data_IF_700812086817
#
_entry.id   IF_700812086817
#
_cell.length_a   1.000
_cell.length_b   1.000
_cell.length_c   1.000
_cell.angle_alpha   90.00
_cell.angle_beta   90.00
_cell.angle_gamma   90.00
#
_symmetry.space_group_name_H-M   'P 1'
#
loop_
_entity.id
_entity.type
_entity.pdbx_description
1 polymer ?
#
# COMPACT_ATOMS: atom_id res chain seq x y z
N UNK A 1 -26.11 -6.96 9.11
CA UNK A 1 -25.37 -6.19 10.41
C UNK A 1 -24.40 -5.28 9.92
N UNK A 2 -23.44 -5.65 8.38
CA UNK A 2 -22.30 -5.02 7.77
C UNK A 2 -23.13 -4.06 6.60
N UNK A 3 -24.26 -3.93 6.55
CA UNK A 3 -24.60 -2.64 5.95
C UNK A 3 -23.97 -1.13 5.31
N UNK A 4 -23.34 -0.79 6.13
CA UNK A 4 -22.71 -0.02 7.18
C UNK A 4 -21.27 0.32 5.95
N UNK A 5 -20.67 -1.00 5.73
CA UNK A 5 -19.05 -0.45 5.40
C UNK A 5 -19.54 -0.68 3.73
N UNK A 6 -18.90 0.17 2.87
CA UNK A 6 -19.03 0.13 1.28
C UNK A 6 -18.69 -1.73 0.86
N UNK A 7 -19.56 -1.70 -0.25
CA UNK A 7 -19.77 -2.96 -0.50
C UNK A 7 -20.74 -3.34 -1.88
N UNK A 8 -20.91 -3.92 -2.68
CA UNK A 8 -21.70 -4.63 -3.96
C UNK A 8 -22.92 -5.18 -3.65
N UNK A 9 -24.43 -4.74 -2.90
CA UNK A 9 -25.49 -5.53 -2.50
C UNK A 9 -26.58 -4.75 -3.37
N UNK A 10 -27.51 -5.36 -3.29
CA UNK A 10 -28.86 -4.76 -4.06
C UNK A 10 -29.42 -3.46 -2.84
N UNK A 11 -29.39 -3.74 -1.55
CA UNK A 11 -29.19 -2.77 -0.61
C UNK A 11 -28.53 -1.52 -0.48
N UNK A 12 -26.86 -1.87 -1.01
CA UNK A 12 -26.22 -0.62 -1.37
C UNK A 12 -26.64 -0.08 -2.18
N UNK A 13 -26.77 -0.95 -3.72
CA UNK A 13 -27.60 0.39 -4.74
C UNK A 13 -28.87 1.42 -4.74
N UNK A 14 -29.44 0.77 -3.42
CA UNK A 14 -30.52 2.14 -2.92
C UNK A 14 -29.91 3.08 -1.95
N UNK A 15 -29.42 2.55 -1.22
CA UNK A 15 -28.16 3.24 -0.70
C UNK A 15 -27.22 4.53 -1.46
N UNK A 16 -27.15 4.08 -2.41
CA UNK A 16 -25.90 4.77 -3.27
C UNK A 16 -26.83 6.01 -3.87
N UNK A 17 -27.95 5.67 -4.36
CA UNK A 17 -28.87 6.68 -5.01
C UNK A 17 -29.29 7.92 -3.76
N UNK A 18 -29.37 7.41 -2.31
CA UNK A 18 -29.62 8.22 -1.44
C UNK A 18 -28.46 9.29 -1.26
N UNK A 19 -27.27 8.53 -1.02
CA UNK A 19 -26.16 8.91 -0.79
C UNK A 19 -25.50 9.56 -1.78
N UNK A 20 -26.16 9.54 -3.25
CA UNK A 20 -25.47 10.65 -4.25
C UNK A 20 -26.32 11.91 -4.09
N UNK A 21 -27.60 11.67 -3.70
CA UNK A 21 -28.56 12.80 -3.70
C UNK A 21 -28.21 13.72 -2.68
N UNK A 22 -27.61 13.29 -1.35
CA UNK A 22 -27.15 13.73 -0.38
C UNK A 22 -26.00 14.57 -0.73
N UNK A 23 -24.94 14.32 -1.32
CA UNK A 23 -23.82 14.62 -1.76
C UNK A 23 -23.69 16.07 -2.68
N UNK A 24 -25.10 15.92 -3.39
CA UNK A 24 -25.51 16.87 -4.26
C UNK A 24 -26.00 17.84 -3.72
N UNK A 25 -26.75 17.85 -2.38
CA UNK A 25 -27.15 18.81 -2.15
C UNK A 25 -26.41 19.30 -0.62
N UNK A 26 -25.63 18.62 -0.15
CA UNK A 26 -24.92 18.71 0.77
C UNK A 26 -23.32 18.68 0.94
N UNK A 27 -22.78 18.57 -0.32
CA UNK A 27 -21.31 17.76 -0.40
C UNK A 27 -21.16 16.73 1.08
N UNK A 28 -21.71 16.32 1.40
CA UNK A 28 -21.82 15.11 2.44
C UNK A 28 -22.17 13.93 2.17
N UNK A 29 -21.62 12.57 3.12
CA UNK A 29 -22.10 11.35 2.84
C UNK A 29 -21.11 10.43 2.78
N UNK A 30 -21.41 9.21 2.52
CA UNK A 30 -20.86 8.00 1.84
C UNK A 30 -19.51 8.48 0.57
N UNK A 31 -20.08 9.65 -0.27
CA UNK A 31 -19.73 9.51 -1.21
C UNK A 31 -18.30 10.39 -1.32
N UNK A 32 -18.23 10.91 0.01
CA UNK A 32 -17.13 12.13 0.13
C UNK A 32 -15.86 11.27 0.81
N UNK A 33 -16.15 9.73 1.16
CA UNK A 33 -15.20 9.33 1.31
C UNK A 33 -13.91 8.27 0.64
N UNK A 34 -12.58 8.62 0.69
CA UNK A 34 -11.57 7.46 0.00
C UNK A 34 -11.63 6.01 0.36
N UNK A 35 -12.32 5.63 1.56
CA UNK A 35 -12.69 4.13 1.69
C UNK A 35 -11.04 4.19 3.19
N UNK A 36 -10.23 5.18 2.98
CA UNK A 36 -9.47 4.00 4.09
C UNK A 36 -9.32 5.72 5.57
N UNK A 37 -10.44 5.04 6.23
CA UNK A 37 -10.86 5.43 7.13
C UNK A 37 -9.99 5.77 8.87
N UNK A 38 -9.12 4.95 8.57
CA UNK A 38 -7.79 4.62 9.36
C UNK A 38 -6.83 4.51 9.06
N UNK A 39 -5.31 4.60 10.19
CA UNK A 39 -3.79 4.06 9.75
C UNK A 39 -3.45 4.32 11.30
N UNK A 40 -2.38 3.74 10.78
CA UNK A 40 -1.64 3.62 11.84
C UNK A 40 0.27 3.40 11.81
N UNK A 41 0.87 3.84 12.03
CA UNK A 41 2.79 3.78 12.17
C UNK A 41 3.21 2.68 13.08
N UNK A 42 3.60 1.88 13.35
CA UNK A 42 3.73 0.54 13.74
C UNK A 42 5.30 0.29 13.88
N UNK A 43 5.72 -0.04 14.56
CA UNK A 43 6.97 -0.70 14.63
C UNK A 43 7.13 -2.47 14.49
N UNK A 44 7.41 -3.43 13.57
CA UNK A 44 7.13 -4.70 13.46
C UNK A 44 7.52 -5.94 14.36
N UNK A 45 9.33 -4.94 15.14
CA UNK A 45 9.46 -5.53 16.40
C UNK A 45 9.95 -4.77 16.94
N UNK A 46 10.29 -5.34 18.44
CA UNK A 46 11.12 -4.65 19.19
C UNK A 46 12.16 -4.10 19.29
N UNK A 47 12.92 -3.09 19.98
CA UNK A 47 14.37 -2.81 19.56
C UNK A 47 14.73 -1.58 18.20
N UNK A 48 13.47 -1.48 17.28
CA UNK A 48 13.34 -0.38 15.97
C UNK A 48 13.44 1.04 16.68
N UNK A 49 13.47 1.87 16.29
CA UNK A 49 14.28 2.93 16.71
C UNK A 49 13.01 3.74 16.57
N UNK A 50 12.23 3.44 15.22
CA UNK A 50 11.10 4.07 14.51
C UNK A 50 10.08 3.31 13.88
N UNK A 51 8.95 3.50 13.93
CA UNK A 51 8.02 2.55 12.80
C UNK A 51 8.46 2.81 11.47
N UNK A 52 8.74 1.13 11.24
CA UNK A 52 8.89 0.79 9.60
C UNK A 52 8.08 0.43 9.35
N UNK A 53 6.42 -0.04 9.37
CA UNK A 53 5.27 -0.29 9.13
C UNK A 53 4.10 1.09 8.84
N UNK A 54 3.42 1.07 8.08
CA UNK A 54 2.17 1.53 8.04
C UNK A 54 1.25 0.71 7.65
N UNK A 55 -0.10 0.37 8.67
CA UNK A 55 -1.34 -0.32 8.51
C UNK A 55 -2.24 1.68 7.56
N UNK A 56 -3.07 0.47 7.11
CA UNK A 56 -3.99 1.51 6.29
C UNK A 56 -5.47 0.57 6.44
N UNK A 57 -6.09 0.95 7.21
CA UNK A 57 -7.33 0.15 7.50
C UNK A 57 -8.68 0.70 6.53
N UNK A 58 -9.16 0.04 5.53
CA UNK A 58 -10.14 0.09 4.79
C UNK A 58 -11.26 -0.50 4.94
N UNK A 59 -12.20 0.17 4.84
CA UNK A 59 -13.81 -0.22 4.67
C UNK A 59 -14.61 -0.44 3.67
N UNK A 60 -14.21 -1.58 3.05
CA UNK A 60 -14.21 -2.05 1.70
C UNK A 60 -13.88 -3.25 1.16
N UNK A 61 -14.48 -4.47 0.65
CA UNK A 61 -13.35 -5.43 0.60
C UNK A 61 -12.89 -5.19 -1.34
N UNK A 62 -11.22 -5.26 -0.69
CA UNK A 62 -10.05 -4.79 -1.57
C UNK A 62 -9.64 -6.33 -2.55
N UNK A 63 -10.20 -6.54 -3.37
CA UNK A 63 -9.60 -7.78 -4.16
C UNK A 63 -9.03 -7.13 -5.40
N UNK A 64 -7.37 -8.04 -5.70
CA UNK A 64 -6.56 -7.76 -6.62
C UNK A 64 -6.52 -6.14 -7.50
N UNK A 65 -6.30 -5.43 -6.66
CA UNK A 65 -6.38 -4.22 -7.83
C UNK A 65 -7.76 -3.37 -8.59
N UNK A 66 -8.35 -4.06 -7.63
CA UNK A 66 -10.06 -3.87 -7.37
C UNK A 66 -10.51 -4.46 -9.16
N UNK A 67 -10.40 -5.43 -9.79
CA UNK A 67 -10.05 -5.62 -11.07
C UNK A 67 -11.59 -6.95 -11.05
N UNK A 68 -11.75 -7.65 -9.88
CA UNK A 68 -12.65 -8.48 -9.33
C UNK A 68 -13.86 -7.54 -8.51
N UNK A 69 -14.93 -7.51 -8.91
CA UNK A 69 -16.21 -7.27 -8.20
C UNK A 69 -16.60 -8.49 -7.36
N UNK A 70 -16.55 -8.00 -6.57
CA UNK A 70 -16.99 -9.21 -5.44
C UNK A 70 -18.74 -8.08 -4.91
N UNK A 71 -18.91 -9.29 -4.41
CA UNK A 71 -20.61 -9.08 -3.94
C UNK A 71 -20.86 -9.23 -2.53
N UNK A 72 -20.46 -8.29 -1.77
CA UNK A 72 -20.45 -8.05 -0.07
C UNK A 72 -20.36 -7.33 0.36
N UNK A 73 -19.83 -7.34 1.97
CA UNK A 73 -19.37 -6.25 2.39
C UNK A 73 -17.87 -6.49 3.19
N UNK A 74 -17.16 -5.98 3.40
CA UNK A 74 -16.20 -6.18 4.11
C UNK A 74 -15.34 -4.69 4.01
N UNK A 75 -13.60 -5.56 4.85
CA UNK A 75 -12.70 -4.68 5.47
C UNK A 75 -11.38 -4.77 5.49
N UNK A 76 -10.62 -4.52 5.10
CA UNK A 76 -9.20 -4.77 4.83
C UNK A 76 -8.04 -3.89 5.46
N UNK A 77 -6.93 -4.39 5.89
CA UNK A 77 -5.78 -3.56 6.59
C UNK A 77 -4.74 -3.93 5.90
N UNK A 78 -4.28 -3.16 5.15
CA UNK A 78 -3.06 -3.12 4.57
C UNK A 78 -1.77 -2.75 5.04
N UNK A 79 -0.83 -3.67 5.66
CA UNK A 79 0.51 -3.85 5.86
C UNK A 79 1.93 -2.87 4.84
N UNK A 80 2.51 -1.70 5.18
CA UNK A 80 3.26 -1.05 4.00
C UNK A 80 4.48 -0.96 4.52
N UNK A 81 5.74 -1.31 4.02
CA UNK A 81 6.66 -0.83 4.83
C UNK A 81 6.94 0.47 4.37
N UNK A 82 7.99 1.04 5.37
CA UNK A 82 7.83 2.24 5.03
C UNK A 82 9.11 2.83 4.58
N UNK A 83 10.31 1.96 5.09
CA UNK A 83 11.77 2.07 4.78
C UNK A 83 11.98 0.97 4.32
N UNK A 84 11.99 0.55 2.72
CA UNK A 84 11.92 -0.74 1.96
C UNK A 84 13.65 -0.46 1.93
N UNK A 85 14.37 -1.70 2.11
CA UNK A 85 15.54 -2.08 1.37
C UNK A 85 16.21 -2.35 0.05
N UNK A 86 14.87 -2.92 -0.68
CA UNK A 86 14.94 -3.46 -1.78
C UNK A 86 14.80 -1.94 -2.71
N UNK A 87 16.44 -2.06 -3.86
CA UNK A 87 16.29 -1.41 -4.67
C UNK A 87 15.66 -1.48 -6.17
N UNK A 88 14.92 -0.66 -7.01
CA UNK A 88 14.94 -0.70 -8.36
C UNK A 88 15.34 -0.06 -9.17
N UNK A 89 15.47 0.18 -10.58
CA UNK A 89 15.47 0.73 -11.79
C UNK A 89 14.39 1.45 -12.42
N UNK A 90 14.40 2.42 -13.58
CA UNK A 90 13.78 2.74 -14.66
C UNK A 90 15.03 3.09 -15.79
N UNK A 91 14.95 2.38 -17.32
CA UNK A 91 15.83 2.20 -18.08
C UNK A 91 14.59 2.64 -19.35
N UNK A 92 15.54 3.17 -20.29
CA UNK A 92 15.22 3.30 -21.80
C UNK A 92 15.28 2.10 -22.60
N UNK A 93 13.76 1.63 -22.93
CA UNK A 93 13.68 0.33 -23.84
C UNK A 93 14.53 0.92 -25.14
N UNK A 94 14.33 2.14 -25.85
CA UNK A 94 14.28 2.59 -26.65
C UNK A 94 14.96 4.42 -27.04
N UNK A 95 15.51 4.99 -28.08
CA UNK A 95 15.23 6.51 -27.52
C UNK A 95 13.90 7.05 -28.43
N UNK A 96 13.03 6.22 -29.06
CA UNK A 96 11.76 6.61 -29.06
C UNK A 96 10.87 7.05 -27.76
N UNK A 97 10.35 8.27 -27.05
CA UNK A 97 10.04 8.81 -26.50
C UNK A 97 8.72 8.37 -25.88
N UNK A 98 7.83 7.47 -27.10
CA UNK A 98 6.49 6.90 -26.83
C UNK A 98 6.61 5.23 -26.55
N UNK A 99 8.04 4.94 -26.82
CA UNK A 99 7.83 3.67 -26.38
C UNK A 99 7.91 3.44 -24.60
N UNK A 100 7.55 2.63 -23.85
CA UNK A 100 7.14 2.74 -22.43
C UNK A 100 8.80 1.81 -21.72
N UNK A 101 9.30 3.01 -20.77
CA UNK A 101 10.47 2.79 -20.31
C UNK A 101 10.46 1.26 -19.85
N UNK A 102 11.66 0.55 -19.21
CA UNK A 102 11.85 -0.51 -18.72
C UNK A 102 11.81 -0.46 -17.16
N UNK A 103 10.75 -1.04 -16.58
CA UNK A 103 10.33 -0.85 -14.96
C UNK A 103 10.57 -1.47 -14.22
N UNK A 104 12.07 -2.13 -13.54
CA UNK A 104 11.74 -2.89 -12.25
C UNK A 104 11.82 -2.50 -11.00
N UNK A 105 10.67 -2.94 -10.23
CA UNK A 105 11.28 -1.90 -8.88
C UNK A 105 11.52 -2.96 -7.86
N UNK A 106 12.20 -4.24 -8.62
CA UNK A 106 12.74 -5.48 -7.65
C UNK A 106 12.38 -5.44 -6.46
N UNK A 107 11.08 -5.51 -6.30
CA UNK A 107 10.37 -5.93 -4.67
C UNK A 107 10.44 -6.82 -4.18
N UNK A 108 10.62 -6.75 -2.68
CA UNK A 108 11.49 -8.36 -2.05
C UNK A 108 12.20 -9.01 -2.13
N UNK A 109 13.24 -8.04 -2.84
CA UNK A 109 15.22 -8.60 -3.07
C UNK A 109 16.02 -8.34 -2.35
N UNK A 110 15.54 -7.78 -1.15
CA UNK A 110 15.94 -7.27 -0.27
C UNK A 110 15.32 -8.13 0.99
N UNK A 111 15.62 -9.51 1.92
CA UNK A 111 14.96 -10.49 2.84
C UNK A 111 14.12 -9.38 3.71
N UNK A 112 14.94 -8.77 4.30
CA UNK A 112 14.61 -7.39 5.65
C UNK A 112 12.81 -7.07 5.26
N UNK A 113 12.90 -6.93 3.93
CA UNK A 113 11.40 -5.97 3.68
C UNK A 113 10.09 -7.46 3.43
N UNK A 114 10.67 -8.66 3.36
CA UNK A 114 9.64 -9.27 3.41
C UNK A 114 9.97 -9.58 4.80
N UNK A 115 10.33 -9.98 6.17
CA UNK A 115 10.58 -10.01 7.12
C UNK A 115 9.59 -8.68 7.83
N UNK A 116 9.22 -7.53 7.56
CA UNK A 116 8.54 -6.59 8.03
C UNK A 116 6.85 -7.14 7.52
N UNK A 117 7.02 -7.37 6.65
CA UNK A 117 5.26 -7.85 5.71
C UNK A 117 4.89 -8.78 6.22
N UNK A 118 5.84 -9.90 6.69
CA UNK A 118 5.29 -11.26 7.41
C UNK A 118 4.78 -10.27 9.30
N UNK A 119 5.31 -9.72 9.73
CA UNK A 119 5.25 -9.31 11.03
C UNK A 119 3.93 -8.51 10.72
N UNK A 120 4.24 -7.60 9.67
CA UNK A 120 2.81 -6.61 9.65
C UNK A 120 1.88 -7.26 9.02
N UNK A 121 1.76 -8.46 8.92
CA UNK A 121 0.60 -9.28 8.50
C UNK A 121 0.13 -10.21 9.50
N UNK A 122 1.06 -10.36 10.27
CA UNK A 122 0.59 -10.64 11.71
C UNK A 122 -0.30 -9.99 12.95
N UNK A 123 -0.15 -8.51 12.67
CA UNK A 123 -0.20 -7.46 13.52
C UNK A 123 -1.45 -7.15 12.86
N UNK A 124 -1.85 -6.96 11.73
CA UNK A 124 -3.29 -6.74 10.97
C UNK A 124 -3.93 -7.74 11.41
N UNK A 125 -3.65 -9.17 11.47
CA UNK A 125 -4.57 -10.33 11.86
C UNK A 125 -4.65 -10.10 13.46
N UNK A 126 -4.13 -9.94 14.18
CA UNK A 126 -4.15 -9.50 15.97
C UNK A 126 -5.37 -8.63 15.74
N UNK A 127 -4.99 -7.38 15.27
CA UNK A 127 -5.81 -6.20 14.90
C UNK A 127 -7.15 -6.74 14.75
N UNK A 128 -8.34 -6.99 13.84
CA UNK A 128 -9.00 -7.77 12.98
C UNK A 128 -9.38 -8.89 13.61
N UNK A 129 -8.62 -9.17 14.69
CA UNK A 129 -9.66 -10.61 15.61
C UNK A 129 -9.90 -9.62 16.67
N UNK A 130 -9.55 -8.37 16.78
CA UNK A 130 -10.29 -8.03 18.51
C UNK A 130 -11.29 -8.04 18.53
N UNK A 131 -12.19 -8.14 19.56
CA UNK A 131 -13.63 -8.12 20.04
C UNK A 131 -14.56 -7.25 18.81
N UNK A 132 -14.07 -5.58 19.07
CA UNK A 132 -15.14 -4.73 17.93
C UNK A 132 -15.29 -5.26 16.99
N UNK A 133 -14.46 -5.28 15.97
CA UNK A 133 -13.96 -6.19 14.32
C UNK A 133 -14.62 -7.71 14.47
N UNK A 134 -14.44 -8.12 15.60
CA UNK A 134 -14.58 -9.54 15.29
C UNK A 134 -16.11 -9.87 15.29
N UNK A 135 -16.88 -9.17 16.15
CA UNK A 135 -18.27 -8.90 15.83
C UNK A 135 -18.76 -8.90 14.93
N UNK A 136 -18.35 -8.05 14.04
CA UNK A 136 -19.15 -7.71 12.20
C UNK A 136 -19.23 -9.45 11.79
N UNK A 137 -18.30 -10.44 12.50
CA UNK A 137 -18.49 -12.12 11.59
C UNK A 137 -17.36 -12.37 10.38
N UNK A 138 -16.80 -11.36 9.94
CA UNK A 138 -15.60 -11.25 9.15
C UNK A 138 -14.90 -12.67 8.74
N UNK A 139 -15.08 -13.42 7.57
CA UNK A 139 -14.50 -14.79 7.65
C UNK A 139 -13.05 -13.97 6.86
N UNK A 140 -12.14 -14.58 7.08
CA UNK A 140 -10.74 -14.33 6.44
C UNK A 140 -10.84 -15.14 4.91
N UNK A 141 -10.60 -14.63 3.81
CA UNK A 141 -11.15 -14.72 2.90
C UNK A 141 -9.98 -15.63 2.36
N UNK A 142 -8.07 -15.02 2.39
CA UNK A 142 -7.36 -15.61 1.75
C UNK A 142 -6.12 -16.40 2.89
N UNK A 143 -6.07 -16.30 4.27
CA UNK A 143 -5.18 -16.74 5.23
C UNK A 143 -5.84 -17.73 6.08
N UNK A 144 -6.87 -18.37 5.97
CA UNK A 144 -7.49 -18.82 6.92
C UNK A 144 -6.54 -20.27 7.19
N UNK A 145 -5.70 -20.73 6.32
CA UNK A 145 -4.49 -21.52 6.47
C UNK A 145 -3.07 -21.00 6.75
N UNK A 146 -3.20 -19.66 6.79
CA UNK A 146 -2.09 -19.09 8.33
C UNK A 146 -1.65 -19.43 9.75
N UNK A 147 -0.61 -19.81 10.00
CA UNK A 147 -0.71 -20.36 11.50
C UNK A 147 -0.15 -18.57 12.20
N UNK A 148 -0.21 -18.04 13.36
CA UNK A 148 -0.02 -17.32 14.16
C UNK A 148 1.29 -17.65 14.80
N UNK A 149 1.67 -19.29 15.08
CA UNK A 149 2.49 -19.42 15.63
C UNK A 149 3.85 -19.52 15.03
N UNK A 150 3.41 -19.25 13.75
CA UNK A 150 5.61 -19.39 12.86
C UNK A 150 5.58 -20.71 11.76
N UNK A 151 4.73 -21.44 12.74
CA UNK A 151 4.70 -23.19 12.08
C UNK A 151 4.39 -23.81 10.65
N UNK A 152 4.09 -22.18 9.53
CA UNK A 152 3.63 -22.24 8.31
C UNK A 152 4.18 -20.61 8.01
N UNK A 153 5.39 -19.99 8.35
CA UNK A 153 5.79 -19.31 8.07
C UNK A 153 6.40 -19.05 6.40
N UNK A 154 6.34 -20.22 5.32
CA UNK A 154 7.14 -20.06 3.83
C UNK A 154 6.05 -20.29 3.53
N UNK A 155 4.39 -20.65 3.74
CA UNK A 155 3.33 -20.22 2.90
C UNK A 155 2.94 -19.01 3.23
N UNK A 156 3.17 -18.42 4.29
CA UNK A 156 2.93 -16.82 4.53
C UNK A 156 3.43 -16.20 3.87
N UNK A 157 5.00 -16.36 3.65
CA UNK A 157 6.03 -15.58 2.86
C UNK A 157 5.35 -15.53 1.14
N UNK A 158 5.12 -16.87 0.91
CA UNK A 158 4.75 -17.16 -0.48
C UNK A 158 3.49 -16.92 -0.78
N UNK A 159 2.63 -16.46 -0.22
CA UNK A 159 1.27 -15.48 -0.48
C UNK A 159 1.45 -14.12 -0.06
N UNK A 160 2.23 -13.84 0.30
CA UNK A 160 2.93 -12.15 0.23
C UNK A 160 3.53 -11.67 -0.70
N UNK A 161 4.53 -13.37 -1.69
CA UNK A 161 4.84 -13.08 -2.99
C UNK A 161 3.73 -12.24 -3.87
N UNK A 162 2.96 -13.45 -3.85
CA UNK A 162 1.85 -13.39 -4.97
C UNK A 162 0.87 -12.28 -4.77
N UNK A 163 1.23 -11.31 -3.53
CA UNK A 163 -0.21 -10.60 -3.05
C UNK A 163 0.26 -9.33 -3.12
N UNK A 164 1.12 -9.02 -2.81
CA UNK A 164 2.41 -7.86 -2.52
C UNK A 164 1.81 -6.94 -3.37
N UNK A 165 1.50 -5.78 -3.49
CA UNK A 165 1.27 -4.43 -4.20
C UNK A 165 1.86 -3.15 -4.13
N UNK A 166 2.33 -2.53 -5.28
CA UNK A 166 2.64 -1.20 -4.72
C UNK A 166 1.98 0.11 -4.21
N UNK A 167 2.23 0.43 -3.12
CA UNK A 167 1.37 1.91 -2.60
C UNK A 167 1.72 2.77 -2.94
N UNK A 168 2.33 2.89 -4.49
CA UNK A 168 1.77 3.79 -5.43
C UNK A 168 3.08 5.51 -4.90
N UNK A 169 3.76 4.76 -4.60
CA UNK A 169 4.79 5.88 -3.86
C UNK A 169 6.52 5.76 -4.35
N UNK A 170 6.12 6.04 -5.60
CA UNK A 170 7.78 5.58 -6.15
C UNK A 170 8.71 6.98 -6.08
N UNK A 171 10.07 6.77 -5.55
CA UNK A 171 10.92 7.58 -5.66
C UNK A 171 12.61 7.53 -5.59
N UNK A 172 13.10 8.69 -6.29
CA UNK A 172 14.68 8.24 -6.01
C UNK A 172 15.59 7.89 -7.07
N UNK A 173 15.15 8.07 -8.38
CA UNK A 173 15.36 7.27 -9.58
C UNK A 173 16.39 8.71 -9.95
N UNK A 174 15.89 10.13 -9.86
CA UNK A 174 16.72 11.08 -9.85
C UNK A 174 17.70 11.64 -8.52
N UNK A 175 18.08 10.85 -7.74
CA UNK A 175 18.20 11.10 -6.36
C UNK A 175 19.15 12.36 -6.13
N UNK A 176 18.79 13.45 -5.17
CA UNK A 176 19.86 14.54 -4.44
C UNK A 176 20.88 14.25 -4.15
N UNK A 177 22.04 14.55 -3.91
CA UNK A 177 23.10 14.14 -3.07
C UNK A 177 24.55 14.56 -3.54
N UNK A 178 25.09 14.48 -2.69
CA UNK A 178 26.79 15.12 -2.49
C UNK A 178 27.74 14.26 -3.47
N UNK A 179 27.44 12.42 -3.03
CA UNK A 179 28.29 11.17 -3.48
C UNK A 179 28.24 10.98 -5.41
N UNK A 180 29.27 10.29 -5.42
CA UNK A 180 29.27 9.80 -7.13
C UNK A 180 27.66 9.53 -7.57
N UNK A 181 26.97 8.75 -6.73
CA UNK A 181 25.65 8.27 -6.99
C UNK A 181 24.67 9.33 -7.08
N UNK A 182 24.88 10.50 -6.81
CA UNK A 182 23.80 11.70 -7.23
C UNK A 182 23.53 12.20 -8.82
N UNK A 183 22.40 12.24 -9.07
CA UNK A 183 21.66 12.71 -10.20
C UNK A 183 21.20 14.40 -10.15
N UNK A 184 21.29 15.00 -9.02
CA UNK A 184 21.14 16.36 -8.61
C UNK A 184 21.72 16.50 -7.56
N UNK A 185 22.04 18.08 -7.55
CA UNK A 185 22.98 18.60 -6.46
C UNK A 185 21.59 18.96 -5.19
N UNK A 186 21.83 19.46 -3.69
CA UNK A 186 21.23 19.79 -3.54
C UNK A 186 20.00 21.22 -3.53
N UNK A 187 20.51 21.98 -4.81
CA UNK A 187 20.16 22.89 -5.41
C UNK A 187 19.42 22.46 -6.60
N UNK A 188 19.08 21.14 -6.25
CA UNK A 188 18.04 20.65 -7.44
C UNK A 188 18.70 21.00 -8.90
N UNK A 189 20.07 20.89 -8.91
CA UNK A 189 20.57 21.02 -10.12
C UNK A 189 21.20 19.65 -11.44
N UNK A 190 20.52 19.85 -12.14
CA UNK A 190 21.44 18.32 -12.22
C UNK A 190 23.09 18.13 -12.96
N UNK A 191 23.92 17.43 -12.08
CA UNK A 191 25.07 17.60 -12.63
C UNK A 191 25.77 17.20 -13.60
N UNK A 192 26.48 18.39 -14.54
CA UNK A 192 27.05 18.14 -15.82
C UNK A 192 25.83 18.51 -16.41
N UNK A 193 25.20 19.76 -16.45
CA UNK A 193 24.24 20.06 -17.73
C UNK A 193 24.14 21.49 -16.64
N UNK A 194 23.97 22.91 -17.40
CA UNK A 194 24.13 23.67 -17.19
C UNK A 194 22.36 24.16 -17.06
N UNK A 195 21.96 25.11 -16.46
CA UNK A 195 20.55 25.73 -16.75
C UNK A 195 19.07 24.39 -16.63
N UNK A 196 19.35 23.01 -15.77
CA UNK A 196 18.50 22.10 -15.98
C UNK A 196 18.48 21.71 -14.58
N UNK A 197 17.51 21.70 -14.24
CA UNK A 197 16.78 20.91 -12.31
C UNK A 197 15.73 19.77 -12.62
N UNK A 198 15.63 19.06 -11.48
CA UNK A 198 14.53 17.81 -11.89
C UNK A 198 13.78 18.44 -10.42
N UNK A 199 12.48 18.60 -10.62
CA UNK A 199 12.12 18.97 -8.91
C UNK A 199 10.39 17.80 -9.22
N UNK A 200 10.90 16.56 -8.61
CA UNK A 200 9.80 15.74 -8.51
C UNK A 200 10.03 15.02 -7.25
N UNK A 201 9.49 13.63 -7.32
CA UNK A 201 9.80 12.58 -6.24
C UNK A 201 10.75 12.19 -6.54
N UNK A 202 11.44 12.11 -7.74
CA UNK A 202 12.49 11.31 -8.32
C UNK A 202 14.02 11.94 -7.70
N UNK A 203 13.69 13.23 -6.68
CA UNK A 203 15.06 13.61 -6.31
C UNK A 203 15.05 13.24 -4.37
N UNK A 204 14.23 12.61 -4.19
CA UNK A 204 13.95 12.12 -2.65
C UNK A 204 14.97 10.96 -2.65
N UNK A 205 15.96 11.29 -1.53
CA UNK A 205 17.20 10.44 -1.83
C UNK A 205 17.25 9.11 -0.72
N UNK A 206 16.01 9.10 0.02
CA UNK A 206 15.01 7.78 1.03
C UNK A 206 14.01 7.81 0.73
N UNK A 207 13.32 7.20 0.92
CA UNK A 207 11.91 6.76 1.62
C UNK A 207 11.93 7.34 3.19
#
# INVERSE_FOLDING_TARGET
RASELFGISLGSAFRLIGESLRYRRERSGMLTSNLAEAGAFVRSRAGLAEPDLQLSFVVGLVDDETRRLRLGHGYACHASVLRPRSRGAVRLASPDPRKAPLIDPHYLSDPQDMDALLDGLRIARRILAQAPLAAFGGQDLRLSQLRDDGGNDEAARAWIRAHAQSACQPVGTCRMGMDPLAVVDPQLRVRGIEGLRVVDASIMPTL
#
